data_IF_105215782974
#
_entry.id   IF_105215782974
#
_cell.length_a   1.000
_cell.length_b   1.000
_cell.length_c   1.000
_cell.angle_alpha   90.00
_cell.angle_beta   90.00
_cell.angle_gamma   90.00
#
_symmetry.space_group_name_H-M   'P 1'
#
loop_
_entity.id
_entity.type
_entity.pdbx_description
1 polymer ?
#
# COMPACT_ATOMS: atom_id res chain seq x y z
N UNK A 1 48.43 -44.41 -7.95
CA UNK A 1 48.38 -44.96 -6.79
C UNK A 1 47.72 -44.57 -5.64
N UNK A 2 46.52 -45.08 -4.78
CA UNK A 2 46.14 -44.87 -3.01
C UNK A 2 45.44 -43.62 -3.63
N UNK A 3 44.45 -42.79 -3.79
CA UNK A 3 43.47 -43.41 -3.21
C UNK A 3 43.41 -42.43 -1.68
N UNK A 4 42.20 -41.50 -1.70
CA UNK A 4 41.98 -40.39 -0.95
C UNK A 4 40.96 -40.17 -0.61
N UNK A 5 40.28 -40.45 0.25
CA UNK A 5 38.52 -40.53 0.39
C UNK A 5 38.00 -39.47 0.82
N UNK A 6 36.97 -38.57 0.58
CA UNK A 6 35.84 -37.61 1.30
C UNK A 6 34.59 -38.36 1.28
N UNK A 7 34.31 -37.77 2.74
CA UNK A 7 33.32 -38.50 3.19
C UNK A 7 31.67 -37.88 2.20
N UNK A 8 30.98 -39.09 2.82
CA UNK A 8 29.48 -38.51 1.71
C UNK A 8 29.01 -37.31 2.33
N UNK A 9 28.39 -36.75 1.81
CA UNK A 9 26.88 -36.16 2.18
C UNK A 9 25.97 -36.53 2.40
N UNK A 10 25.09 -36.22 3.33
CA UNK A 10 23.67 -36.60 4.21
C UNK A 10 22.64 -37.33 2.86
N UNK A 11 21.62 -38.24 2.38
CA UNK A 11 20.83 -38.40 1.94
C UNK A 11 20.06 -39.25 3.25
N UNK A 12 19.08 -38.48 2.88
CA UNK A 12 17.71 -39.15 3.61
C UNK A 12 16.95 -39.94 2.60
N UNK A 13 16.29 -41.47 3.02
CA UNK A 13 16.08 -42.74 2.26
C UNK A 13 14.60 -42.49 1.70
N UNK A 14 14.99 -42.33 0.69
CA UNK A 14 13.54 -42.34 -0.32
C UNK A 14 12.82 -43.52 -1.16
N UNK A 15 11.89 -43.88 -1.29
CA UNK A 15 11.16 -45.40 -2.11
C UNK A 15 10.51 -46.04 -1.39
N UNK A 16 9.29 -46.73 -1.31
CA UNK A 16 8.50 -46.72 -2.85
C UNK A 16 6.68 -47.03 -1.97
N UNK A 17 5.75 -46.28 -3.05
CA UNK A 17 5.38 -46.91 -4.43
C UNK A 17 4.54 -45.88 -5.11
N UNK A 18 4.21 -46.57 -6.35
CA UNK A 18 3.13 -45.50 -6.94
C UNK A 18 2.51 -46.73 -7.90
N UNK A 19 1.18 -46.80 -8.55
CA UNK A 19 0.48 -45.85 -9.71
C UNK A 19 -0.71 -46.02 -9.13
N UNK A 20 -1.81 -44.83 -9.70
CA UNK A 20 -1.81 -44.52 -11.20
C UNK A 20 -2.89 -42.99 -11.05
N UNK A 21 -3.24 -42.24 -12.02
CA UNK A 21 -2.52 -42.16 -13.08
C UNK A 21 -3.98 -41.31 -14.53
N UNK A 22 -3.15 -40.53 -14.95
CA UNK A 22 -4.04 -39.48 -16.30
C UNK A 22 -5.26 -38.41 -15.11
N UNK A 23 -4.54 -37.03 -15.78
CA UNK A 23 -4.90 -36.40 -17.20
C UNK A 23 -5.76 -35.30 -17.55
N UNK A 24 -5.48 -34.19 -17.64
CA UNK A 24 -6.41 -33.12 -18.38
C UNK A 24 -5.91 -32.55 -19.04
N UNK A 25 -6.12 -31.98 -20.45
CA UNK A 25 -5.55 -31.43 -21.55
C UNK A 25 -5.62 -29.58 -21.14
N UNK A 26 -4.87 -28.93 -21.32
CA UNK A 26 -5.18 -27.34 -21.75
C UNK A 26 -5.07 -27.29 -23.00
N UNK A 27 -6.34 -26.83 -23.61
CA UNK A 27 -6.59 -26.11 -25.47
C UNK A 27 -5.47 -24.90 -24.94
N UNK A 28 -4.53 -24.86 -26.30
CA UNK A 28 -4.02 -23.72 -26.69
C UNK A 28 -4.99 -22.66 -27.83
N UNK A 29 -4.49 -21.70 -27.60
CA UNK A 29 -4.82 -20.23 -28.39
C UNK A 29 -4.17 -20.10 -29.21
N UNK A 30 -4.61 -19.85 -30.72
CA UNK A 30 -4.15 -19.33 -31.81
C UNK A 30 -3.81 -18.22 -32.51
N UNK A 31 -2.92 -17.87 -33.20
CA UNK A 31 -2.60 -16.52 -33.96
C UNK A 31 -2.99 -16.38 -35.49
N UNK A 32 -3.29 -15.51 -35.92
CA UNK A 32 -4.62 -15.18 -36.80
C UNK A 32 -3.09 -14.22 -38.28
N UNK A 33 -3.44 -14.75 -39.65
CA UNK A 33 -3.04 -13.94 -40.46
C UNK A 33 -3.66 -14.12 -41.63
N UNK A 34 -4.86 -12.97 -42.28
CA UNK A 34 -5.17 -11.98 -42.87
C UNK A 34 -5.84 -13.21 -44.38
N UNK A 35 -6.80 -12.63 -44.81
CA UNK A 35 -7.01 -12.57 -46.29
C UNK A 35 -8.52 -13.24 -46.94
N UNK A 36 -9.24 -11.93 -47.10
CA UNK A 36 -10.06 -11.89 -48.54
C UNK A 36 -11.37 -12.58 -48.76
N UNK A 37 -12.37 -11.32 -48.93
CA UNK A 37 -13.49 -11.18 -49.63
C UNK A 37 -14.74 -12.99 -49.61
N UNK A 38 -16.14 -11.76 -49.90
CA UNK A 38 -17.24 -12.10 -50.30
C UNK A 38 -18.41 -12.54 -50.10
N UNK A 39 -19.23 -12.54 -49.67
CA UNK A 39 -20.91 -12.50 -50.29
C UNK A 39 -21.49 -13.71 -49.64
N UNK A 40 -23.00 -13.84 -49.47
CA UNK A 40 -24.35 -14.47 -49.69
C UNK A 40 -25.10 -14.98 -48.70
N UNK A 41 -26.77 -15.01 -48.93
CA UNK A 41 -27.25 -15.09 -48.45
C UNK A 41 -27.97 -16.62 -48.35
N UNK A 42 -28.47 -17.25 -46.85
CA UNK A 42 -29.14 -18.57 -47.36
C UNK A 42 -30.09 -18.66 -45.63
N UNK A 43 -31.01 -18.60 -45.48
CA UNK A 43 -32.29 -19.42 -44.83
C UNK A 43 -32.19 -21.06 -45.13
N UNK A 44 -31.81 -22.03 -44.17
CA UNK A 44 -32.08 -23.69 -44.11
C UNK A 44 -32.24 -24.41 -42.82
N UNK A 45 -32.96 -25.13 -42.50
CA UNK A 45 -33.68 -25.70 -42.04
C UNK A 45 -33.50 -27.48 -41.35
N UNK A 46 -33.19 -27.79 -40.39
CA UNK A 46 -33.05 -29.76 -39.78
C UNK A 46 -32.57 -30.39 -40.40
N UNK A 47 -32.27 -31.38 -39.45
CA UNK A 47 -32.41 -32.43 -39.14
C UNK A 47 -32.05 -33.10 -38.03
N UNK A 48 -32.21 -33.97 -37.02
CA UNK A 48 -31.67 -34.90 -36.02
C UNK A 48 -32.15 -36.49 -36.15
N UNK A 49 -31.92 -37.44 -35.86
CA UNK A 49 -31.94 -38.02 -34.43
C UNK A 49 -30.78 -38.59 -33.66
N UNK A 50 -30.71 -38.82 -32.87
CA UNK A 50 -31.59 -39.87 -31.46
C UNK A 50 -31.59 -39.83 -30.08
N UNK A 51 -31.88 -39.76 -29.14
CA UNK A 51 -33.32 -40.85 -28.47
C UNK A 51 -32.58 -41.36 -27.46
N UNK A 52 -31.99 -41.45 -26.27
CA UNK A 52 -32.83 -42.24 -24.97
C UNK A 52 -33.33 -41.69 -24.05
N UNK A 53 -34.35 -42.58 -23.07
CA UNK A 53 -35.31 -41.90 -22.19
C UNK A 53 -35.22 -42.76 -21.08
N UNK A 54 -35.69 -42.51 -20.25
CA UNK A 54 -37.16 -43.13 -19.07
C UNK A 54 -35.99 -42.31 -17.34
N UNK A 55 -37.14 -42.14 -16.47
CA UNK A 55 -38.22 -41.70 -16.19
C UNK A 55 -38.19 -41.21 -14.59
N UNK A 56 -39.32 -40.13 -14.36
CA UNK A 56 -39.75 -39.55 -13.31
C UNK A 56 -38.94 -39.00 -11.91
N UNK A 57 -39.33 -38.82 -11.08
CA UNK A 57 -41.10 -38.34 -10.61
C UNK A 57 -40.79 -36.66 -9.67
N UNK A 58 -42.29 -36.11 -9.78
CA UNK A 58 -42.20 -34.65 -9.10
C UNK A 58 -43.35 -35.14 -8.14
N UNK A 59 -42.77 -34.16 -7.49
CA UNK A 59 -43.32 -32.96 -6.17
C UNK A 59 -42.97 -31.81 -5.32
N UNK A 60 -43.18 -30.84 -5.60
CA UNK A 60 -44.29 -29.86 -5.09
C UNK A 60 -44.35 -29.19 -3.42
N UNK A 61 -43.98 -28.41 -3.42
CA UNK A 61 -44.36 -27.36 -2.05
C UNK A 61 -43.93 -27.90 -0.53
N UNK A 62 -44.47 -27.22 0.18
CA UNK A 62 -44.01 -25.55 0.33
C UNK A 62 -43.69 -25.05 1.78
N UNK A 63 -43.55 -23.85 1.97
CA UNK A 63 -42.61 -22.58 2.47
C UNK A 63 -43.77 -23.05 3.56
N UNK A 64 -44.32 -21.70 4.77
CA UNK A 64 -42.95 -21.10 5.42
C UNK A 64 -42.84 -21.70 7.65
N UNK A 65 -41.72 -20.73 7.91
CA UNK A 65 -41.21 -20.51 9.22
C UNK A 65 -42.84 -19.66 9.90
N UNK A 66 -42.87 -19.26 11.37
CA UNK A 66 -41.60 -19.05 11.85
C UNK A 66 -41.69 -19.96 14.15
N UNK A 67 -41.19 -19.41 14.35
CA UNK A 67 -41.02 -18.97 15.83
C UNK A 67 -39.91 -19.16 17.30
N UNK A 68 -39.48 -18.39 17.29
CA UNK A 68 -38.44 -17.90 18.61
C UNK A 68 -39.46 -17.68 19.87
N UNK A 69 -39.15 -17.90 20.92
CA UNK A 69 -38.02 -17.48 21.83
C UNK A 69 -37.94 -18.27 23.04
N UNK A 70 -36.54 -17.92 23.84
CA UNK A 70 -36.76 -17.91 25.16
C UNK A 70 -34.96 -18.33 25.70
N UNK A 71 -34.44 -17.50 26.59
CA UNK A 71 -33.69 -17.48 27.74
C UNK A 71 -34.36 -18.80 28.53
N UNK A 72 -33.88 -19.36 30.06
CA UNK A 72 -32.64 -18.69 30.68
C UNK A 72 -31.52 -19.88 31.40
N UNK A 73 -30.59 -19.75 31.62
CA UNK A 73 -29.91 -19.51 32.94
C UNK A 73 -30.48 -21.43 33.85
N UNK A 74 -29.80 -22.20 34.70
CA UNK A 74 -30.07 -22.34 35.45
C UNK A 74 -29.14 -23.95 36.20
N UNK A 75 -28.18 -24.26 36.46
CA UNK A 75 -27.13 -24.67 37.35
C UNK A 75 -27.86 -26.23 37.99
N UNK A 76 -27.22 -27.32 37.68
CA UNK A 76 -26.55 -28.04 38.93
C UNK A 76 -27.69 -28.99 39.54
N UNK A 77 -27.86 -30.22 39.85
CA UNK A 77 -28.30 -31.18 40.88
C UNK A 77 -28.61 -32.81 40.57
N UNK A 78 -27.80 -33.76 40.46
CA UNK A 78 -27.59 -34.89 41.03
C UNK A 78 -28.71 -35.76 41.02
N UNK A 79 -28.58 -37.29 40.85
CA UNK A 79 -28.92 -38.29 41.38
C UNK A 79 -30.20 -39.16 40.99
N UNK A 80 -30.58 -40.22 40.30
CA UNK A 80 -30.32 -41.47 41.15
C UNK A 80 -31.98 -42.26 40.59
N UNK A 81 -31.25 -43.46 40.03
CA UNK A 81 -32.85 -45.25 40.30
C UNK A 81 -33.17 -45.13 39.45
N UNK A 82 -34.20 -46.59 38.60
CA UNK A 82 -32.94 -47.59 39.06
C UNK A 82 -33.31 -48.57 38.05
N UNK A 83 -32.44 -50.08 38.11
CA UNK A 83 -32.28 -50.70 36.97
C UNK A 83 -33.88 -51.66 36.75
N UNK A 84 -33.90 -52.62 35.78
CA UNK A 84 -33.85 -53.96 35.21
C UNK A 84 -34.35 -54.32 34.09
N UNK A 85 -34.14 -55.36 32.98
CA UNK A 85 -33.47 -56.71 33.23
C UNK A 85 -32.88 -57.48 32.23
N UNK A 86 -32.25 -58.66 32.13
CA UNK A 86 -31.31 -59.25 31.35
C UNK A 86 -31.52 -60.39 30.98
N UNK A 87 -30.42 -60.76 29.82
CA UNK A 87 -30.03 -62.31 29.84
C UNK A 87 -30.51 -62.89 28.06
N UNK A 88 -29.49 -63.35 27.48
CA UNK A 88 -28.11 -63.68 27.51
C UNK A 88 -27.88 -64.95 26.11
N UNK A 89 -26.37 -65.10 26.49
CA UNK A 89 -25.36 -65.80 25.59
C UNK A 89 -24.51 -64.79 25.01
N UNK A 90 -22.97 -65.35 24.84
CA UNK A 90 -22.05 -65.79 25.47
C UNK A 90 -20.69 -66.69 24.72
N UNK A 91 -20.05 -66.37 25.47
CA UNK A 91 -18.49 -67.00 25.14
C UNK A 91 -17.45 -66.03 24.63
N UNK A 92 -15.97 -66.40 25.03
CA UNK A 92 -14.57 -65.92 24.70
C UNK A 92 -14.23 -64.42 24.85
N UNK A 93 -13.92 -64.02 26.16
CA UNK A 93 -12.62 -64.02 26.85
C UNK A 93 -11.84 -62.89 26.68
N UNK A 94 -11.51 -62.31 27.30
CA UNK A 94 -10.17 -61.00 27.24
C UNK A 94 -9.84 -60.64 28.65
N UNK A 95 -8.74 -60.75 29.06
CA UNK A 95 -8.55 -60.31 30.82
C UNK A 95 -7.24 -59.50 30.81
N UNK A 96 -7.31 -58.61 31.39
CA UNK A 96 -6.21 -58.07 31.49
C UNK A 96 -5.60 -57.97 33.19
N UNK A 97 -4.71 -58.32 33.58
CA UNK A 97 -3.66 -58.64 34.79
C UNK A 97 -2.96 -57.51 35.21
N UNK A 98 -3.13 -57.06 36.33
CA UNK A 98 -2.81 -55.26 36.63
C UNK A 98 -1.00 -55.87 38.08
N UNK A 99 -0.34 -55.41 38.02
CA UNK A 99 0.35 -55.65 38.65
C UNK A 99 1.89 -54.68 39.41
N UNK A 100 1.78 -53.79 40.74
CA UNK A 100 2.54 -52.67 40.52
C UNK A 100 3.91 -53.66 40.74
N UNK A 101 4.96 -52.84 40.74
CA UNK A 101 6.14 -53.38 41.98
C UNK A 101 6.73 -52.29 42.47
N UNK A 102 7.59 -51.67 43.59
CA UNK A 102 7.93 -50.57 44.14
C UNK A 102 9.04 -50.42 44.12
N UNK A 103 9.63 -49.19 44.15
CA UNK A 103 11.45 -49.19 44.45
C UNK A 103 11.75 -49.59 45.80
N UNK A 104 12.90 -50.39 45.76
CA UNK A 104 13.34 -50.48 46.96
C UNK A 104 15.64 -49.88 46.87
N UNK A 105 16.16 -48.93 48.35
CA UNK A 105 17.27 -48.70 48.58
C UNK A 105 18.28 -49.49 49.10
N UNK A 106 19.22 -49.79 48.33
CA UNK A 106 20.85 -49.68 48.14
C UNK A 106 21.77 -49.57 48.31
N UNK A 107 22.53 -48.62 49.78
CA UNK A 107 23.47 -48.17 49.31
C UNK A 107 25.13 -48.34 49.73
N UNK A 108 25.75 -48.28 48.86
CA UNK A 108 26.98 -48.26 49.45
C UNK A 108 28.50 -49.07 50.11
N UNK A 109 29.46 -49.38 49.28
CA UNK A 109 30.31 -48.59 49.95
C UNK A 109 31.22 -47.60 49.20
N UNK A 110 32.23 -46.77 49.81
CA UNK A 110 33.08 -46.15 49.14
C UNK A 110 34.40 -46.05 49.64
N UNK A 111 35.48 -46.24 48.93
CA UNK A 111 37.04 -46.26 49.07
C UNK A 111 37.55 -45.25 48.56
N UNK A 112 38.66 -44.28 49.05
CA UNK A 112 39.02 -43.72 48.33
C UNK A 112 39.99 -43.51 47.33
N UNK A 113 40.27 -42.87 46.37
CA UNK A 113 41.31 -41.48 46.57
C UNK A 113 41.06 -40.51 45.40
N UNK A 114 42.14 -39.32 45.06
CA UNK A 114 41.62 -38.44 44.49
C UNK A 114 43.26 -38.53 43.34
N UNK A 115 43.82 -38.04 42.06
CA UNK A 115 42.86 -36.20 41.34
C UNK A 115 42.53 -36.57 39.97
N UNK A 116 41.90 -35.72 39.98
CA UNK A 116 42.33 -34.35 38.56
C UNK A 116 42.48 -35.13 36.93
N UNK A 117 41.40 -34.88 36.30
CA UNK A 117 41.45 -34.30 34.94
C UNK A 117 39.88 -33.71 35.09
N UNK A 118 39.99 -32.33 35.67
CA UNK A 118 38.81 -31.75 34.52
C UNK A 118 38.52 -32.01 33.04
N UNK A 119 37.91 -32.45 32.59
CA UNK A 119 37.35 -32.51 31.32
C UNK A 119 37.59 -31.93 30.24
N UNK A 120 38.34 -31.95 29.71
CA UNK A 120 39.58 -30.82 28.27
C UNK A 120 38.53 -30.26 27.41
N UNK A 121 37.38 -30.93 27.21
CA UNK A 121 36.71 -30.96 25.99
C UNK A 121 35.44 -30.13 26.46
N UNK A 122 35.40 -29.67 28.11
CA UNK A 122 34.91 -28.44 28.73
C UNK A 122 35.03 -27.11 28.49
N UNK A 123 36.38 -27.47 29.12
CA UNK A 123 37.16 -26.14 28.67
C UNK A 123 37.35 -26.05 27.65
N UNK A 124 37.49 -26.61 26.40
CA UNK A 124 37.52 -26.26 24.79
C UNK A 124 36.22 -25.91 24.55
N UNK A 125 35.25 -26.18 24.79
CA UNK A 125 34.07 -25.88 25.08
C UNK A 125 33.38 -24.06 25.70
N UNK A 126 34.00 -23.88 26.80
CA UNK A 126 33.80 -22.83 27.54
C UNK A 126 35.17 -21.78 27.05
N UNK A 127 36.56 -22.12 26.26
CA UNK A 127 36.72 -21.09 25.45
C UNK A 127 36.30 -20.62 24.04
N UNK A 128 35.71 -21.80 23.34
CA UNK A 128 34.97 -21.31 22.02
C UNK A 128 33.74 -20.38 22.33
N UNK A 129 33.14 -20.48 23.97
CA UNK A 129 32.01 -19.63 23.58
C UNK A 129 32.56 -18.37 24.02
N UNK A 130 33.58 -18.51 25.34
CA UNK A 130 34.59 -16.92 25.14
C UNK A 130 34.92 -16.20 24.00
N UNK A 131 35.41 -16.82 23.47
CA UNK A 131 35.60 -16.27 22.04
C UNK A 131 34.83 -15.93 21.05
N UNK A 132 33.77 -16.47 20.81
CA UNK A 132 32.57 -16.07 20.49
C UNK A 132 31.86 -14.96 20.99
N UNK A 133 31.81 -14.73 22.09
CA UNK A 133 30.97 -13.53 23.09
C UNK A 133 32.41 -12.41 22.80
N UNK A 134 33.58 -12.32 23.42
CA UNK A 134 33.96 -11.39 23.04
C UNK A 134 34.62 -10.72 21.26
N UNK A 135 34.41 -11.93 20.18
CA UNK A 135 34.45 -11.50 18.74
C UNK A 135 32.83 -10.69 18.77
N UNK A 136 31.90 -11.15 19.10
CA UNK A 136 30.68 -10.43 18.68
C UNK A 136 30.52 -9.46 19.56
N UNK A 137 31.49 -8.94 20.75
CA UNK A 137 31.29 -7.60 21.40
C UNK A 137 31.99 -6.71 20.35
N UNK A 138 33.06 -7.09 20.31
CA UNK A 138 34.06 -6.39 19.98
C UNK A 138 33.66 -5.90 18.18
N UNK A 139 32.70 -6.52 17.27
CA UNK A 139 32.30 -6.31 16.38
C UNK A 139 31.17 -5.36 16.50
N UNK A 140 30.47 -5.65 17.58
CA UNK A 140 29.63 -4.74 18.45
C UNK A 140 29.94 -3.54 18.72
N UNK A 141 31.13 -3.25 19.18
CA UNK A 141 31.98 -2.08 19.68
C UNK A 141 32.59 -1.27 18.31
N UNK A 142 33.20 -2.23 17.67
CA UNK A 142 33.62 -1.52 15.88
C UNK A 142 32.28 -0.66 15.84
N UNK A 143 31.45 -1.31 14.98
CA UNK A 143 30.15 -1.26 14.63
C UNK A 143 29.54 0.69 16.07
N UNK A 144 29.66 0.44 16.69
CA UNK A 144 29.06 1.30 17.79
C UNK A 144 30.19 2.54 17.69
N UNK A 145 31.19 2.01 17.97
CA UNK A 145 32.31 3.09 17.74
C UNK A 145 32.44 3.68 16.03
N UNK A 146 31.81 2.87 15.35
CA UNK A 146 31.99 4.07 13.76
C UNK A 146 30.62 4.60 13.81
N UNK A 147 29.75 4.38 13.88
CA UNK A 147 27.84 5.16 14.55
C UNK A 147 28.23 6.00 15.15
N UNK A 148 29.30 6.30 16.63
CA UNK A 148 29.06 6.92 17.34
C UNK A 148 30.33 8.16 16.91
N UNK A 149 31.03 7.99 15.71
CA UNK A 149 31.86 9.30 15.04
C UNK A 149 30.60 9.96 14.10
N UNK A 150 29.04 9.79 14.09
CA UNK A 150 28.08 9.65 13.47
C UNK A 150 27.28 10.54 13.96
N UNK A 151 27.06 9.81 15.26
CA UNK A 151 25.78 10.33 16.45
C UNK A 151 26.66 11.50 17.32
N UNK A 152 26.43 12.48 17.85
CA UNK A 152 27.28 13.16 19.07
C UNK A 152 26.56 12.54 20.40
N UNK A 153 27.08 12.30 21.26
CA UNK A 153 26.67 12.37 22.21
C UNK A 153 26.34 13.83 23.23
N UNK A 154 26.70 14.63 22.41
CA UNK A 154 25.88 16.23 22.27
C UNK A 154 24.88 16.35 22.57
N UNK A 155 24.33 15.17 22.10
CA UNK A 155 22.24 15.10 21.91
C UNK A 155 21.68 14.70 23.21
N UNK A 156 22.26 14.17 24.47
CA UNK A 156 21.62 13.46 25.37
C UNK A 156 21.88 14.26 26.59
N UNK A 157 22.90 15.08 26.55
CA UNK A 157 22.89 15.62 28.11
C UNK A 157 22.28 17.40 27.81
N UNK A 158 20.61 17.48 28.35
CA UNK A 158 20.26 18.48 28.04
C UNK A 158 21.52 20.14 28.74
N UNK A 159 21.75 20.55 28.08
CA UNK A 159 22.61 22.14 28.15
C UNK A 159 21.02 22.84 27.64
N UNK A 160 20.09 23.34 28.02
CA UNK A 160 19.57 24.31 28.52
C UNK A 160 19.63 25.48 27.25
N UNK A 161 18.44 26.07 26.42
CA UNK A 161 18.72 26.89 26.05
C UNK A 161 20.01 26.86 24.87
N UNK A 162 19.85 26.26 24.10
CA UNK A 162 20.61 26.50 22.54
C UNK A 162 19.22 27.64 22.13
N UNK A 163 19.73 28.87 21.65
CA UNK A 163 18.74 29.66 21.28
C UNK A 163 18.53 29.31 20.11
N UNK A 164 17.17 29.54 19.21
CA UNK A 164 17.07 29.42 17.99
C UNK A 164 18.04 29.42 16.95
N UNK A 165 18.27 28.65 16.35
CA UNK A 165 19.26 28.68 14.92
C UNK A 165 18.82 29.89 13.85
N UNK A 166 20.18 30.36 14.20
CA UNK A 166 19.35 31.98 13.80
C UNK A 166 18.97 32.08 12.57
N UNK A 167 17.38 32.27 12.61
CA UNK A 167 16.80 32.28 11.20
C UNK A 167 16.92 32.92 10.27
N UNK A 168 17.86 33.13 9.01
CA UNK A 168 17.84 33.74 8.18
C UNK A 168 16.28 33.72 7.68
N UNK A 169 16.24 35.16 7.41
CA UNK A 169 14.94 35.59 7.27
C UNK A 169 13.74 34.80 5.74
N UNK A 170 13.19 33.94 6.81
CA UNK A 170 12.27 32.38 5.43
C UNK A 170 11.69 33.43 4.92
N UNK A 171 11.31 33.81 3.56
CA UNK A 171 10.84 34.40 2.83
C UNK A 171 9.52 33.30 2.72
N UNK A 172 7.92 33.92 3.00
CA UNK A 172 7.03 33.52 2.61
C UNK A 172 7.16 32.28 1.53
N UNK A 173 6.13 31.46 1.94
CA UNK A 173 6.05 30.14 1.71
C UNK A 173 7.45 29.06 1.22
N UNK A 174 8.06 29.94 1.87
CA UNK A 174 10.21 29.11 1.63
C UNK A 174 10.52 29.47 0.57
N UNK A 175 10.05 30.46 -0.50
CA UNK A 175 10.87 31.14 -1.66
C UNK A 175 12.04 31.56 -1.75
N UNK A 176 13.21 31.65 -2.48
CA UNK A 176 14.45 31.44 -2.69
C UNK A 176 14.52 32.96 -2.63
N UNK A 177 13.39 34.31 -2.85
CA UNK A 177 13.28 35.65 -2.70
C UNK A 177 12.42 35.99 -2.02
N UNK A 178 12.17 37.12 -1.44
CA UNK A 178 11.12 37.93 -1.07
C UNK A 178 10.41 38.38 -2.15
N UNK A 179 9.44 38.74 -1.87
CA UNK A 179 8.67 39.31 -2.63
C UNK A 179 8.36 40.90 -2.38
N UNK A 180 8.19 42.01 -3.83
CA UNK A 180 8.01 43.17 -3.33
C UNK A 180 6.46 43.62 -3.32
N UNK A 181 6.62 44.68 -2.70
CA UNK A 181 5.41 45.75 -1.84
C UNK A 181 4.10 45.21 -2.79
N UNK A 182 3.36 45.06 -2.49
CA UNK A 182 2.08 45.02 -3.51
C UNK A 182 1.96 44.00 -4.37
N UNK A 183 2.64 42.43 -3.87
CA UNK A 183 2.15 41.37 -4.45
C UNK A 183 2.52 40.09 -3.63
N UNK A 184 1.99 39.44 -3.17
CA UNK A 184 1.27 37.85 -2.75
C UNK A 184 2.66 37.12 -3.04
N UNK A 185 2.96 36.41 -2.33
CA UNK A 185 3.96 35.16 -2.19
C UNK A 185 3.22 33.88 -2.50
N UNK A 186 3.86 32.85 -3.53
CA UNK A 186 3.40 31.85 -3.56
C UNK A 186 4.03 30.65 -3.97
N UNK A 187 3.99 29.73 -3.49
CA UNK A 187 4.26 28.16 -4.01
C UNK A 187 3.30 27.25 -4.41
N UNK A 188 3.59 27.16 -5.32
CA UNK A 188 2.62 25.76 -6.01
C UNK A 188 3.41 24.40 -6.51
N UNK A 189 3.25 23.32 -6.19
CA UNK A 189 4.10 21.82 -6.24
C UNK A 189 3.01 21.29 -6.51
N UNK A 190 3.41 20.43 -7.66
CA UNK A 190 2.35 19.01 -8.23
C UNK A 190 2.51 18.39 -7.39
N UNK A 191 1.62 16.68 -8.17
CA UNK A 191 1.77 15.28 -7.35
C UNK A 191 2.84 15.00 -7.89
N UNK A 192 3.49 14.27 -7.22
CA UNK A 192 4.55 13.23 -7.78
C UNK A 192 3.92 11.58 -8.38
N UNK A 193 3.56 11.38 -8.95
CA UNK A 193 2.76 10.41 -9.33
C UNK A 193 1.53 10.38 -8.76
N UNK A 194 1.12 9.12 -8.37
CA UNK A 194 0.12 8.63 -7.43
C UNK A 194 0.41 8.68 -6.05
N UNK A 195 1.54 8.94 -5.38
CA UNK A 195 2.12 8.75 -4.39
C UNK A 195 1.82 9.81 -3.16
N UNK A 196 2.70 10.96 -4.02
CA UNK A 196 3.22 12.24 -2.86
C UNK A 196 1.89 13.03 -3.79
N UNK A 197 1.35 13.87 -3.02
CA UNK A 197 0.03 14.90 -3.47
C UNK A 197 0.25 16.29 -3.10
N UNK A 198 0.35 16.75 -3.95
CA UNK A 198 0.37 18.62 -4.49
C UNK A 198 0.38 19.69 -3.27
N UNK A 199 0.93 20.32 -3.48
CA UNK A 199 1.25 21.01 -2.06
C UNK A 199 0.91 22.89 -2.78
N UNK A 200 -0.30 23.91 -2.44
CA UNK A 200 -0.34 25.03 -2.67
C UNK A 200 -0.47 26.25 -1.30
N UNK A 201 0.81 26.81 -1.26
CA UNK A 201 1.34 27.52 -0.68
C UNK A 201 0.59 28.86 -1.23
N UNK A 202 -0.03 29.94 -0.23
CA UNK A 202 -0.15 31.36 -0.58
C UNK A 202 -0.02 32.10 0.56
N UNK A 203 1.00 33.59 0.74
CA UNK A 203 1.18 33.87 2.21
C UNK A 203 1.88 33.33 3.00
N UNK A 204 2.76 32.63 3.46
CA UNK A 204 3.12 31.94 4.06
C UNK A 204 1.85 30.82 4.89
N UNK A 205 0.75 30.85 4.23
CA UNK A 205 -0.41 30.04 4.68
C UNK A 205 -0.32 28.81 3.69
N UNK A 206 -0.52 27.39 4.00
CA UNK A 206 -0.78 26.25 3.16
C UNK A 206 -2.15 26.42 3.43
N UNK A 207 -2.55 26.67 1.61
CA UNK A 207 -3.80 25.99 1.24
C UNK A 207 -4.64 24.74 1.24
N UNK A 208 -3.36 23.69 0.51
CA UNK A 208 -3.97 22.56 0.22
C UNK A 208 -2.67 21.67 0.28
N UNK A 209 -2.75 20.46 1.10
CA UNK A 209 -1.65 20.10 1.16
C UNK A 209 -2.26 17.96 1.19
N UNK A 210 -1.53 16.88 1.48
CA UNK A 210 -2.03 16.13 2.13
C UNK A 210 -2.08 16.07 3.38
N UNK A 211 -1.34 16.48 4.35
CA UNK A 211 -1.15 16.77 5.29
C UNK A 211 -2.54 17.84 6.47
N UNK A 212 -2.91 18.54 5.12
CA UNK A 212 -4.52 19.20 5.23
C UNK A 212 -5.85 18.30 5.01
N UNK A 213 -5.42 17.23 4.19
CA UNK A 213 -6.48 15.63 3.72
C UNK A 213 -7.36 16.71 3.02
N UNK A 214 -7.43 17.77 2.50
CA UNK A 214 -7.79 18.35 0.98
C UNK A 214 -7.31 18.76 -0.29
N UNK A 215 -6.91 17.32 -0.53
CA UNK A 215 -6.38 17.23 -2.05
C UNK A 215 -6.66 15.81 -2.86
N UNK A 216 -6.66 15.53 -3.51
CA UNK A 216 -7.25 14.65 -4.71
C UNK A 216 -6.56 14.43 -5.39
N UNK A 217 -6.83 13.06 -6.64
CA UNK A 217 -6.50 12.65 -7.63
C UNK A 217 -6.77 14.01 -8.57
N UNK A 218 -6.56 14.35 -10.13
CA UNK A 218 -6.84 15.54 -10.77
C UNK A 218 -5.98 16.76 -10.84
N UNK A 219 -7.39 18.03 -10.75
CA UNK A 219 -7.15 19.03 -10.55
C UNK A 219 -7.05 19.53 -9.29
N UNK A 220 -5.99 20.03 -8.25
CA UNK A 220 -6.70 20.86 -7.00
C UNK A 220 -6.38 22.05 -7.17
N UNK A 221 -7.37 22.72 -6.66
CA UNK A 221 -7.43 24.40 -7.14
C UNK A 221 -8.07 24.96 -5.64
N UNK A 222 -6.99 26.09 -5.48
CA UNK A 222 -7.50 26.99 -4.84
C UNK A 222 -7.77 28.43 -5.26
N UNK A 223 -9.20 28.92 -4.83
CA UNK A 223 -9.59 30.26 -4.95
C UNK A 223 -8.83 31.56 -4.03
N UNK A 224 -8.67 32.82 -4.48
CA UNK A 224 -7.76 33.47 -3.70
C UNK A 224 -8.21 34.92 -3.73
N UNK A 225 -9.06 35.64 -3.17
CA UNK A 225 -9.42 36.76 -3.46
C UNK A 225 -8.18 37.68 -4.00
N UNK A 226 -8.18 38.68 -5.27
CA UNK A 226 -6.52 39.30 -5.84
C UNK A 226 -6.50 40.46 -5.05
N UNK A 227 -7.76 41.22 -4.18
CA UNK A 227 -7.17 42.56 -3.53
C UNK A 227 -7.06 42.16 -1.93
N UNK A 228 -7.77 40.90 -1.41
CA UNK A 228 -7.36 41.30 0.02
C UNK A 228 -6.23 39.91 0.41
N UNK A 229 -6.19 38.72 -0.58
CA UNK A 229 -5.13 37.99 -0.26
C UNK A 229 -6.37 36.20 0.50
N UNK A 230 -7.26 36.54 0.88
CA UNK A 230 -7.74 35.91 1.66
C UNK A 230 -8.44 34.68 0.54
N UNK A 231 -8.50 33.28 1.25
CA UNK A 231 -8.46 32.48 0.74
C UNK A 231 -10.13 32.46 0.80
N UNK A 232 -10.75 31.81 -0.36
CA UNK A 232 -12.17 31.66 -0.49
C UNK A 232 -12.79 30.40 -1.24
N UNK A 233 -12.32 29.89 -1.49
CA UNK A 233 -12.65 28.45 -1.79
C UNK A 233 -11.39 27.19 -1.93
N UNK A 234 -11.49 25.74 -1.42
CA UNK A 234 -10.37 25.17 -2.42
C UNK A 234 -11.26 23.65 -2.41
N UNK A 235 -11.10 22.94 -3.81
CA UNK A 235 -11.29 21.81 -3.74
C UNK A 235 -10.94 21.16 -4.88
N UNK A 236 -11.05 19.88 -5.35
CA UNK A 236 -10.33 18.78 -5.29
C UNK A 236 -11.16 17.96 -6.76
N UNK A 237 -10.46 17.92 -7.97
CA UNK A 237 -11.38 17.42 -9.28
C UNK A 237 -10.84 16.21 -9.98
N UNK A 238 -11.42 15.18 -9.27
CA UNK A 238 -11.09 13.55 -10.37
C UNK A 238 -11.22 13.83 -12.02
N UNK A 239 -10.18 13.99 -12.12
CA UNK A 239 -10.13 13.77 -14.05
C UNK A 239 -9.47 13.00 -14.72
N UNK A 240 -9.63 11.81 -13.93
CA UNK A 240 -9.04 9.89 -14.14
C UNK A 240 -10.98 9.39 -14.32
N UNK A 241 -11.11 9.39 -13.41
CA UNK A 241 -12.55 8.77 -13.03
C UNK A 241 -14.09 9.02 -12.51
N UNK A 242 -13.69 10.53 -12.41
CA UNK A 242 -15.23 11.72 -11.60
C UNK A 242 -15.79 12.33 -12.90
N UNK A 243 -16.25 12.97 -11.92
CA UNK A 243 -17.27 13.85 -13.37
C UNK A 243 -16.78 15.05 -13.28
N UNK A 244 -16.74 15.76 -14.68
CA UNK A 244 -16.27 16.86 -14.81
C UNK A 244 -16.71 18.00 -14.83
N UNK A 245 -18.41 17.56 -14.82
CA UNK A 245 -19.25 18.82 -14.63
C UNK A 245 -19.34 19.51 -13.09
N UNK A 246 -18.92 18.65 -11.89
CA UNK A 246 -18.39 19.62 -10.66
C UNK A 246 -17.36 20.35 -11.11
N UNK A 247 -16.36 20.38 -11.97
CA UNK A 247 -15.18 21.68 -12.42
C UNK A 247 -15.99 22.20 -13.24
N UNK A 248 -16.72 22.08 -14.73
CA UNK A 248 -17.26 23.02 -14.85
C UNK A 248 -18.02 23.98 -14.07
N UNK A 249 -18.73 23.66 -13.52
CA UNK A 249 -19.47 24.60 -12.57
C UNK A 249 -18.81 25.12 -11.53
N UNK A 250 -18.02 24.66 -10.97
CA UNK A 250 -16.97 25.67 -9.60
C UNK A 250 -16.11 26.64 -10.46
N UNK A 251 -15.53 26.43 -11.95
CA UNK A 251 -14.84 26.98 -12.69
C UNK A 251 -16.01 28.42 -13.38
N UNK A 252 -16.96 28.03 -13.37
CA UNK A 252 -18.21 28.88 -14.17
C UNK A 252 -18.70 29.79 -13.29
N UNK A 253 -18.56 29.81 -11.38
CA UNK A 253 -18.93 30.36 -10.08
C UNK A 253 -17.52 31.11 -10.03
N UNK A 254 -16.35 31.45 -10.86
CA UNK A 254 -15.25 32.33 -10.26
C UNK A 254 -15.86 33.58 -10.55
N UNK A 255 -15.83 34.72 -9.72
CA UNK A 255 -16.08 36.17 -9.85
C UNK A 255 -14.63 36.71 -10.35
N UNK A 256 -15.09 38.13 -11.28
CA UNK A 256 -13.57 38.65 -11.84
C UNK A 256 -13.05 39.01 -10.97
N UNK A 257 -11.39 38.94 -10.60
CA UNK A 257 -10.40 39.66 -9.61
C UNK A 257 -10.14 38.16 -8.61
N UNK A 258 -11.26 37.30 -8.96
CA UNK A 258 -10.10 36.12 -7.98
C UNK A 258 -8.58 35.85 -8.71
N UNK A 259 -7.67 35.11 -7.88
CA UNK A 259 -6.96 34.82 -8.48
C UNK A 259 -7.10 32.79 -8.23
N UNK A 260 -6.49 31.79 -9.24
CA UNK A 260 -6.83 30.54 -9.61
C UNK A 260 -5.68 29.69 -9.31
N UNK A 261 -5.09 29.34 -8.06
CA UNK A 261 -4.11 28.29 -8.00
C UNK A 261 -4.28 27.40 -8.86
N UNK A 262 -4.19 26.63 -9.27
CA UNK A 262 -3.97 24.42 -9.46
C UNK A 262 -2.57 23.99 -9.57
N UNK A 263 -2.89 22.67 -9.09
CA UNK A 263 -2.17 21.66 -9.42
C UNK A 263 -2.52 20.47 -9.27
N UNK A 264 -1.84 20.19 -10.83
CA UNK A 264 -2.23 18.31 -11.06
C UNK A 264 -1.58 17.38 -10.01
N UNK A 265 -2.21 15.98 -9.74
CA UNK A 265 -2.31 14.93 -9.06
C UNK A 265 -2.56 13.42 -9.73
N UNK A 266 -1.36 12.31 -10.32
CA UNK A 266 -1.84 11.66 -10.64
C UNK A 266 -2.08 11.34 -12.42
N UNK A 267 -2.86 12.15 -12.97
CA UNK A 267 -3.94 12.28 -14.17
C UNK A 267 -4.60 13.61 -13.93
N UNK A 268 -4.33 14.93 -14.85
CA UNK A 268 -5.17 16.40 -14.83
C UNK A 268 -6.28 15.87 -15.74
N UNK A 269 -6.18 14.89 -16.70
CA UNK A 269 -6.93 15.35 -18.56
C UNK A 269 -7.44 14.60 -18.82
N UNK A 270 -7.71 13.00 -18.14
CA UNK A 270 -8.35 12.09 -19.29
C UNK A 270 -10.12 12.77 -19.57
N UNK A 271 -10.82 13.19 -18.13
CA UNK A 271 -11.76 13.78 -18.55
C UNK A 271 -12.57 14.93 -19.27
N UNK A 272 -10.94 16.20 -19.09
CA UNK A 272 -10.75 17.45 -19.83
C UNK A 272 -12.00 17.52 -21.26
N UNK A 273 -12.70 18.24 -21.09
CA UNK A 273 -13.35 18.43 -22.49
C UNK A 273 -12.96 20.22 -22.51
N UNK A 274 -13.88 20.62 -23.97
CA UNK A 274 -13.41 21.85 -24.34
C UNK A 274 -13.64 22.89 -24.06
N UNK A 275 -15.08 22.64 -22.89
CA UNK A 275 -15.56 23.78 -22.04
C UNK A 275 -14.66 24.15 -20.50
N UNK A 276 -14.16 23.27 -19.78
CA UNK A 276 -13.04 23.26 -19.14
C UNK A 276 -12.06 23.74 -19.54
N UNK A 277 -11.44 23.35 -21.13
CA UNK A 277 -10.12 23.75 -21.41
C UNK A 277 -10.43 25.85 -21.59
N UNK A 278 -11.47 25.64 -22.49
CA UNK A 278 -12.03 27.36 -22.71
C UNK A 278 -11.49 28.17 -21.36
N UNK A 279 -12.15 27.56 -20.04
CA UNK A 279 -12.13 28.52 -18.70
C UNK A 279 -11.21 28.74 -18.80
N UNK A 280 -9.72 27.57 -18.16
CA UNK A 280 -8.31 27.97 -18.21
C UNK A 280 -8.07 28.79 -18.78
N UNK A 281 -8.21 28.59 -20.50
CA UNK A 281 -7.10 29.68 -21.29
C UNK A 281 -8.17 31.19 -21.07
N UNK A 282 -9.50 31.36 -20.26
CA UNK A 282 -9.88 32.42 -19.95
C UNK A 282 -9.30 33.00 -18.47
N UNK A 283 -8.71 32.01 -18.05
CA UNK A 283 -8.12 32.35 -16.85
C UNK A 283 -6.50 32.84 -16.89
N UNK A 284 -6.21 32.82 -18.18
CA UNK A 284 -4.43 32.85 -18.82
C UNK A 284 -3.65 31.78 -19.14
N UNK A 285 -4.37 30.24 -19.18
CA UNK A 285 -3.41 29.44 -19.40
C UNK A 285 -3.31 29.79 -21.01
N UNK A 286 -1.41 29.20 -21.21
CA UNK A 286 -1.24 28.80 -22.46
C UNK A 286 -1.25 27.41 -22.71
N UNK A 287 -0.97 26.16 -21.54
CA UNK A 287 -1.04 24.89 -21.86
C UNK A 287 -2.05 23.90 -21.27
N UNK A 288 -3.20 24.57 -21.07
CA UNK A 288 -4.42 23.74 -21.12
C UNK A 288 -4.56 23.13 -22.08
N UNK A 289 -4.73 23.41 -23.44
CA UNK A 289 -5.20 22.30 -24.55
C UNK A 289 -4.07 21.49 -24.84
N UNK A 290 -2.50 21.40 -24.04
CA UNK A 290 -1.91 20.43 -24.73
C UNK A 290 -1.96 19.46 -23.61
N UNK A 291 -2.55 19.05 -22.42
CA UNK A 291 -2.74 18.63 -21.09
C UNK A 291 -3.20 16.99 -21.77
N UNK A 292 -2.42 16.20 -21.47
CA UNK A 292 -2.51 15.00 -21.64
C UNK A 292 -2.32 14.18 -21.04
N UNK A 293 -3.02 12.57 -20.77
CA UNK A 293 -2.91 12.00 -19.64
C UNK A 293 -1.62 11.67 -18.49
N UNK A 294 -1.81 12.43 -17.35
CA UNK A 294 -0.62 12.33 -16.56
C UNK A 294 0.41 13.16 -16.66
N UNK A 295 -0.05 14.19 -17.92
CA UNK A 295 0.94 15.18 -17.72
C UNK A 295 0.95 16.03 -16.18
N UNK A 296 2.01 16.32 -15.52
CA UNK A 296 2.38 17.66 -14.56
C UNK A 296 2.36 18.69 -15.50
N UNK A 297 1.44 19.22 -14.29
CA UNK A 297 1.11 21.37 -14.47
C UNK A 297 0.86 21.95 -13.45
N UNK A 298 1.01 22.88 -13.54
CA UNK A 298 0.74 23.92 -11.62
C UNK A 298 0.86 25.47 -12.89
N UNK A 299 -0.42 25.90 -12.01
CA UNK A 299 -0.81 27.18 -12.99
C UNK A 299 -1.45 28.16 -11.48
N UNK A 300 -0.97 29.35 -11.90
CA UNK A 300 -1.51 30.70 -11.25
C UNK A 300 -2.10 31.23 -12.44
N UNK A 301 -3.82 31.17 -12.96
CA UNK A 301 -4.67 32.24 -13.06
C UNK A 301 -4.70 32.89 -12.70
N UNK A 302 -5.72 34.44 -13.46
CA UNK A 302 -6.82 35.40 -12.84
C UNK A 302 -8.08 35.34 -13.32
N UNK A 303 -9.22 35.39 -12.96
CA UNK A 303 -10.85 35.87 -13.65
C UNK A 303 -10.63 36.83 -14.31
N UNK A 304 -10.66 37.49 -15.66
CA UNK A 304 -10.55 39.04 -16.21
C UNK A 304 -9.38 39.37 -16.37
N UNK A 305 -8.27 38.61 -16.41
CA UNK A 305 -7.08 38.77 -16.81
C UNK A 305 -7.24 38.88 -18.24
N UNK A 306 -6.19 39.84 -19.40
CA UNK A 306 -5.89 40.08 -20.47
C UNK A 306 -5.44 39.25 -21.30
N UNK A 307 -4.25 39.05 -20.69
CA UNK A 307 -3.26 38.27 -21.39
C UNK A 307 -3.14 36.78 -20.91
N UNK A 308 -1.98 36.25 -21.30
CA UNK A 308 -1.41 34.68 -20.90
C UNK A 308 -0.96 34.80 -19.04
N UNK A 309 -0.69 34.34 -18.41
CA UNK A 309 -0.34 34.31 -17.35
C UNK A 309 1.11 33.74 -17.37
N UNK A 310 2.05 34.80 -16.86
CA UNK A 310 3.38 34.18 -16.30
C UNK A 310 3.72 33.40 -15.63
N UNK A 311 2.71 32.65 -14.96
CA UNK A 311 3.12 31.67 -13.68
C UNK A 311 2.23 30.28 -14.65
N UNK A 312 3.31 29.55 -15.37
CA UNK A 312 2.53 28.20 -15.59
C UNK A 312 3.92 27.44 -15.50
N UNK A 313 3.59 26.21 -15.73
CA UNK A 313 4.64 25.20 -15.47
C UNK A 313 3.72 23.91 -15.82
N UNK A 314 4.56 23.04 -16.87
CA UNK A 314 4.01 21.87 -17.75
C UNK A 314 4.79 21.27 -17.80
N UNK A 315 4.71 20.02 -17.94
CA UNK A 315 5.78 18.91 -18.47
C UNK A 315 5.13 17.36 -18.66
N UNK A 316 5.25 17.14 -20.18
CA UNK A 316 4.40 16.54 -20.66
C UNK A 316 5.12 14.72 -20.07
N UNK A 317 4.14 13.67 -20.13
CA UNK A 317 3.89 12.36 -19.54
C UNK A 317 4.71 11.61 -21.28
N UNK A 318 6.37 11.48 -20.98
CA UNK A 318 7.10 10.65 -21.75
C UNK A 318 7.73 9.89 -21.40
N UNK A 319 7.32 8.00 -21.65
CA UNK A 319 8.30 6.84 -21.46
C UNK A 319 9.59 7.53 -21.60
N UNK A 320 10.21 7.88 -22.39
CA UNK A 320 11.59 8.40 -22.57
C UNK A 320 11.93 9.00 -21.50
N UNK A 321 11.25 10.50 -20.55
CA UNK A 321 12.06 12.04 -20.26
C UNK A 321 11.29 11.25 -18.73
N UNK A 322 10.29 10.41 -18.65
CA UNK A 322 9.69 10.59 -17.15
C UNK A 322 10.66 10.39 -15.95
N UNK A 323 10.53 10.63 -14.95
CA UNK A 323 10.99 10.20 -13.51
C UNK A 323 11.07 8.78 -12.87
N UNK A 324 9.10 8.77 -13.03
CA UNK A 324 8.87 7.77 -12.43
C UNK A 324 7.96 6.53 -13.84
N UNK A 325 7.83 5.38 -13.74
CA UNK A 325 7.42 4.62 -13.78
C UNK A 325 6.27 4.67 -15.25
N UNK A 326 5.92 5.71 -16.23
CA UNK A 326 5.09 6.18 -16.30
C UNK A 326 4.15 7.63 -15.89
N UNK A 327 4.75 8.06 -15.22
CA UNK A 327 4.99 9.61 -15.05
C UNK A 327 5.86 10.41 -14.90
N UNK A 328 5.61 12.11 -15.19
CA UNK A 328 6.87 12.64 -15.48
C UNK A 328 7.01 13.11 -13.65
N UNK A 329 8.17 14.04 -13.80
CA UNK A 329 8.94 14.56 -12.40
C UNK A 329 7.80 15.60 -11.74
N UNK A 330 7.74 16.04 -10.45
CA UNK A 330 6.98 17.07 -9.71
C UNK A 330 7.39 18.18 -10.52
N UNK A 331 6.60 18.67 -10.66
CA UNK A 331 7.16 20.26 -10.52
C UNK A 331 7.02 21.35 -9.49
N UNK A 332 7.87 22.12 -9.67
CA UNK A 332 7.74 22.93 -8.51
C UNK A 332 7.61 24.68 -9.06
N UNK A 333 6.50 25.75 -8.70
CA UNK A 333 6.49 27.38 -9.02
C UNK A 333 6.32 27.92 -8.29
N UNK A 334 7.49 28.56 -7.61
CA UNK A 334 7.40 29.88 -6.75
C UNK A 334 7.35 31.50 -7.29
N UNK A 335 6.55 32.36 -6.74
CA UNK A 335 6.58 33.56 -7.36
C UNK A 335 6.09 34.84 -6.50
N UNK A 336 5.48 35.86 -6.62
CA UNK A 336 4.97 36.82 -6.55
C UNK A 336 4.34 37.58 -7.38
N UNK A 337 3.20 36.93 -7.27
CA UNK A 337 1.62 37.34 -7.95
C UNK A 337 1.09 39.07 -7.96
N UNK A 338 0.56 39.99 -8.14
CA UNK A 338 0.95 41.53 -8.54
C UNK A 338 -0.38 41.09 -7.68
N UNK A 339 -0.81 42.07 -6.40
CA UNK A 339 -2.25 42.44 -6.06
C UNK A 339 -2.90 43.27 -7.14
N UNK A 340 -4.39 42.58 -6.98
CA UNK A 340 -5.27 43.57 -7.83
C UNK A 340 -5.25 45.01 -7.07
N UNK A 341 -5.41 45.99 -7.44
CA UNK A 341 -5.04 47.47 -7.27
C UNK A 341 -6.60 47.31 -8.04
N UNK A 342 -7.72 48.20 -7.20
CA UNK A 342 -9.12 48.51 -7.79
C UNK A 342 -8.64 49.85 -9.02
#
# INVERSE_FOLDING_TARGET
MSVLSLPRGSCSPALSLCPAGCAQPRSGQGDKAWGGATTHRGLGRLAAPARCRANGASAHRDAPAPAQPAERDGTAGTLSGLQRGFQGRGSTDCSPEFQRVTCDCQSFPAVLSQPTTMRATAVIRYLALLITLLSTWFILQTYFHRSWRAISLRSWLGAANKPSSEKLPRNKCGNQKGCPQNHFAFKIISGAANVVGPSICFEDSVLMSSVKNNIGRGLNIALVNGTTGQLLQTDSFDMYSGDVTKLQIFLQGIKRGTLVLTASYDDPATKMNDKVRAYFTELGSSHVHSLGFRDNWVFLGAKGLMNKSPFEKYIKNDQKTNKYEGWPELLEMEGCAPRKMD
#
